data_IF_925249219478
#
_entry.id   IF_925249219478
#
_cell.length_a   1.000
_cell.length_b   1.000
_cell.length_c   1.000
_cell.angle_alpha   90.00
_cell.angle_beta   90.00
_cell.angle_gamma   90.00
#
_symmetry.space_group_name_H-M   'P 1'
#
loop_
_entity.id
_entity.type
_entity.pdbx_description
1 polymer ?
#
# COMPACT_ATOMS: atom_id res chain seq x y z
N UNK A 1 -15.07 13.56 -7.61
CA UNK A 1 -14.87 13.19 -6.62
C UNK A 1 -14.11 14.25 -6.24
N UNK A 2 -14.16 15.11 -5.13
CA UNK A 2 -13.11 15.79 -4.47
C UNK A 2 -12.03 14.89 -3.68
N UNK A 3 -10.63 15.20 -4.49
CA UNK A 3 -9.50 14.62 -3.66
C UNK A 3 -8.41 15.30 -2.64
N UNK A 4 -8.51 15.02 -1.41
CA UNK A 4 -7.74 15.62 -0.57
C UNK A 4 -5.97 15.65 -1.20
N UNK A 5 -4.84 16.26 -0.51
CA UNK A 5 -3.64 16.86 -1.00
C UNK A 5 -3.16 15.71 -1.01
N UNK A 6 -3.12 14.69 -0.15
CA UNK A 6 -2.47 13.81 -0.31
C UNK A 6 -2.53 12.51 -1.02
N UNK A 7 -4.24 12.17 -1.49
CA UNK A 7 -4.46 11.60 -2.67
C UNK A 7 -4.35 12.44 -3.67
N UNK A 8 -4.34 13.53 -3.87
CA UNK A 8 -3.44 14.25 -5.28
C UNK A 8 -2.38 14.13 -5.29
N UNK A 9 -1.77 14.31 -4.59
CA UNK A 9 -0.25 14.50 -4.42
C UNK A 9 0.07 12.48 -5.67
N UNK A 10 -0.34 11.81 -5.00
CA UNK A 10 -0.51 10.66 -5.44
C UNK A 10 -0.71 9.88 -6.52
N UNK A 11 -2.30 10.28 -6.58
CA UNK A 11 -2.79 10.14 -7.81
C UNK A 11 -2.32 11.01 -9.32
N UNK A 12 -2.30 11.98 -8.73
CA UNK A 12 -1.95 13.08 -10.05
C UNK A 12 -0.71 13.11 -9.94
N UNK A 13 0.16 13.81 -8.78
CA UNK A 13 1.48 14.18 -9.70
C UNK A 13 2.50 13.03 -9.18
N UNK A 14 2.21 11.47 -9.28
CA UNK A 14 3.11 10.45 -8.81
C UNK A 14 4.16 10.26 -7.54
N UNK A 15 3.17 11.34 -6.51
CA UNK A 15 4.19 11.31 -5.37
C UNK A 15 4.18 9.76 -4.75
N UNK A 16 4.82 9.39 -3.84
CA UNK A 16 4.96 8.61 -2.72
C UNK A 16 4.61 9.16 -1.53
N UNK A 17 3.48 8.31 -0.62
CA UNK A 17 3.69 8.28 0.77
C UNK A 17 4.77 8.16 1.62
N UNK A 18 4.59 8.40 2.96
CA UNK A 18 6.10 8.21 3.94
C UNK A 18 5.79 6.26 4.00
N UNK A 19 6.38 5.83 4.56
CA UNK A 19 6.46 4.77 5.16
C UNK A 19 5.60 4.52 6.47
N UNK A 20 4.93 3.37 6.91
CA UNK A 20 4.08 3.86 7.71
C UNK A 20 2.63 4.89 8.02
N UNK A 21 2.73 5.45 7.48
CA UNK A 21 1.92 6.67 7.10
C UNK A 21 0.54 6.10 7.06
N UNK A 22 -0.41 5.12 6.07
CA UNK A 22 -1.28 4.71 5.75
C UNK A 22 -2.18 3.78 6.87
N UNK A 23 -3.02 3.88 7.31
CA UNK A 23 -4.16 3.65 7.83
C UNK A 23 -4.02 1.89 7.54
N UNK A 24 -4.11 2.30 6.41
CA UNK A 24 -4.66 0.73 5.37
C UNK A 24 -3.06 -0.37 5.33
N UNK A 25 -2.27 -0.01 5.60
CA UNK A 25 -1.06 -1.27 6.09
C UNK A 25 -1.21 -2.02 7.11
N UNK A 26 -2.11 -1.92 7.98
CA UNK A 26 -2.45 -2.38 9.12
C UNK A 26 -3.45 -2.96 8.97
N UNK A 27 -4.34 -2.87 7.86
CA UNK A 27 -5.91 -3.38 7.66
C UNK A 27 -5.80 -4.60 7.31
N UNK A 28 -6.75 -5.87 8.32
CA UNK A 28 -6.86 -7.09 8.09
C UNK A 28 -8.03 -7.50 7.50
N UNK A 29 -9.08 -7.08 7.78
CA UNK A 29 -10.12 -7.42 7.84
C UNK A 29 -10.25 -7.78 5.90
N UNK A 30 -11.62 -8.42 6.30
CA UNK A 30 -12.31 -8.96 4.76
C UNK A 30 -12.66 -7.71 4.42
N UNK A 31 -12.28 -7.97 2.77
CA UNK A 31 -12.77 -6.12 1.67
C UNK A 31 -12.53 -6.40 0.76
N UNK A 32 -12.60 -5.28 0.28
CA UNK A 32 -11.92 -4.72 -1.60
C UNK A 32 -11.50 -3.41 -1.26
N UNK A 33 -10.43 -3.10 -2.07
CA UNK A 33 -9.49 -2.17 -2.28
C UNK A 33 -9.89 -0.99 -3.65
N UNK A 34 -10.41 -0.30 -2.90
CA UNK A 34 -11.16 0.81 -4.61
C UNK A 34 -9.98 1.90 -4.89
N UNK A 35 -10.27 2.72 -5.92
CA UNK A 35 -9.30 3.87 -6.74
C UNK A 35 -9.88 5.09 -5.55
N UNK A 36 -8.96 5.65 -4.68
CA UNK A 36 -9.60 6.74 -4.05
C UNK A 36 -10.13 8.17 -5.09
N UNK A 37 -9.35 7.83 -6.26
CA UNK A 37 -10.20 8.83 -7.52
C UNK A 37 -11.15 8.65 -7.97
N UNK A 38 -11.36 7.30 -8.36
CA UNK A 38 -12.74 6.39 -9.56
C UNK A 38 -13.65 5.79 -8.42
N UNK A 39 -13.22 5.19 -7.59
CA UNK A 39 -14.04 3.58 -7.17
C UNK A 39 -13.90 2.21 -7.91
N UNK A 40 -12.70 2.44 -8.43
CA UNK A 40 -12.73 1.56 -9.31
C UNK A 40 -12.02 0.08 -8.39
N UNK A 41 -12.68 -1.33 -8.54
CA UNK A 41 -12.13 -2.04 -7.26
C UNK A 41 -10.70 -2.24 -8.39
N UNK A 42 -9.39 -2.25 -7.23
CA UNK A 42 -7.97 -2.87 -7.77
C UNK A 42 -7.71 -3.51 -6.87
N UNK A 43 -7.59 -4.43 -5.80
CA UNK A 43 -7.65 -5.13 -4.61
C UNK A 43 -8.48 -5.56 -4.04
N UNK A 44 -8.15 -7.28 -3.59
CA UNK A 44 -9.15 -7.81 -2.54
C UNK A 44 -7.41 -8.03 -1.66
N UNK A 45 -8.36 -8.04 -0.69
CA UNK A 45 -7.94 -8.05 1.32
C UNK A 45 -7.14 -10.20 0.81
N UNK A 46 -8.24 -11.08 0.49
CA UNK A 46 -7.59 -12.02 0.66
C UNK A 46 -5.71 -12.23 -0.11
N UNK A 47 -5.75 -11.23 -1.06
CA UNK A 47 -4.23 -10.79 -1.62
C UNK A 47 -3.03 -10.13 -0.60
N UNK A 48 -3.80 -9.46 0.43
CA UNK A 48 -3.01 -8.78 0.97
C UNK A 48 -2.19 -9.26 2.28
N UNK A 49 -0.70 -8.94 2.23
CA UNK A 49 0.32 -9.69 3.40
C UNK A 49 0.95 -8.09 4.04
N UNK A 50 1.43 -8.87 4.58
CA UNK A 50 2.56 -7.40 5.69
C UNK A 50 3.91 -7.68 5.01
N UNK A 51 4.42 -7.12 4.30
CA UNK A 51 6.28 -7.28 3.17
C UNK A 51 6.99 -6.42 4.31
N UNK A 52 6.29 -5.78 5.61
CA UNK A 52 7.21 -4.76 6.46
C UNK A 52 8.38 -3.67 5.45
N UNK A 53 7.34 -3.56 4.16
CA UNK A 53 8.07 -1.95 3.79
C UNK A 53 7.11 -1.06 3.99
N UNK A 54 6.40 -1.28 4.88
CA UNK A 54 5.59 0.25 5.06
C UNK A 54 4.54 0.56 4.28
N UNK A 55 4.28 0.00 3.47
CA UNK A 55 2.98 0.60 2.43
C UNK A 55 1.69 -0.39 1.99
N UNK A 56 1.01 -1.04 2.33
CA UNK A 56 -0.33 -2.05 1.59
C UNK A 56 0.52 -2.98 0.32
N UNK A 57 0.72 -3.91 0.95
CA UNK A 57 1.44 -4.53 -0.04
C UNK A 57 0.22 -6.29 -0.44
N UNK A 58 0.07 -6.19 -1.76
CA UNK A 58 -0.78 -7.01 -2.67
C UNK A 58 0.23 -8.36 -3.16
N UNK A 59 -0.66 -9.73 -3.45
CA UNK A 59 0.33 -10.92 -4.65
C UNK A 59 0.06 -10.78 -5.82
N UNK A 60 -1.21 -10.14 -5.96
CA UNK A 60 -2.07 -9.81 -7.25
C UNK A 60 -3.00 -8.65 -7.09
N UNK A 61 -3.26 -8.12 -8.67
CA UNK A 61 -4.09 -7.10 -8.39
C UNK A 61 -5.27 -7.23 -9.18
N UNK A 62 -6.24 -6.90 -9.42
CA UNK A 62 -7.94 -6.74 -10.06
C UNK A 62 -7.98 -5.71 -11.57
N UNK A 63 -8.63 -6.14 -12.61
CA UNK A 63 -8.52 -5.72 -14.11
C UNK A 63 -8.74 -4.39 -13.54
N UNK A 64 -8.72 -3.83 -13.00
CA UNK A 64 -8.84 -2.10 -12.48
C UNK A 64 -7.40 -1.85 -12.63
N UNK A 65 -6.48 -2.50 -12.02
CA UNK A 65 -5.37 -1.88 -12.66
C UNK A 65 -4.32 -2.24 -13.54
N UNK A 66 -3.34 -1.32 -14.56
CA UNK A 66 -2.85 -1.13 -15.45
C UNK A 66 -1.14 -1.67 -14.67
N UNK A 67 -0.36 -2.20 -15.45
CA UNK A 67 0.69 -2.32 -15.36
C UNK A 67 1.67 -1.46 -16.22
N UNK A 68 2.66 -0.66 -16.09
CA UNK A 68 3.10 -0.05 -16.86
C UNK A 68 4.31 -1.30 -17.37
N UNK A 69 4.27 -0.88 -18.96
CA UNK A 69 5.22 -1.70 -19.83
C UNK A 69 7.06 -1.41 -19.46
N UNK A 70 7.79 -1.93 -18.86
CA UNK A 70 8.88 -1.67 -18.82
C UNK A 70 9.75 -3.34 -18.62
N UNK A 71 11.07 -3.00 -18.95
CA UNK A 71 12.16 -4.03 -19.03
C UNK A 71 12.55 -4.70 -18.25
N UNK A 72 13.50 -6.28 -18.06
CA UNK A 72 12.86 -6.63 -17.17
C UNK A 72 14.28 -6.19 -15.81
N UNK A 73 15.07 -5.64 -16.41
CA UNK A 73 16.08 -4.73 -15.81
C UNK A 73 15.32 -3.91 -15.08
N UNK A 74 14.47 -3.01 -15.21
CA UNK A 74 13.46 -2.17 -14.31
C UNK A 74 13.45 -2.56 -13.63
N UNK A 75 12.15 -3.70 -13.98
CA UNK A 75 10.94 -4.10 -13.09
C UNK A 75 11.90 -4.85 -11.76
N UNK A 76 13.02 -5.43 -12.00
CA UNK A 76 13.87 -6.06 -10.92
C UNK A 76 14.61 -5.06 -9.54
N UNK A 77 14.91 -3.32 -10.83
CA UNK A 77 15.77 -2.66 -9.41
C UNK A 77 14.97 -1.41 -9.49
N UNK A 78 13.73 -0.87 -9.70
CA UNK A 78 12.94 0.22 -9.68
C UNK A 78 11.27 -0.74 -10.04
N UNK A 79 11.20 -1.12 -9.81
CA UNK A 79 9.66 -1.87 -10.25
C UNK A 79 8.80 -1.00 -11.46
N UNK A 80 7.61 -2.00 -11.63
CA UNK A 80 7.05 -1.19 -12.97
C UNK A 80 5.67 0.15 -12.10
N UNK A 81 5.44 0.89 -12.35
CA UNK A 81 4.49 1.84 -12.37
C UNK A 81 3.05 1.11 -12.43
N UNK A 82 2.15 1.51 -11.05
CA UNK A 82 1.20 0.95 -11.55
C UNK A 82 -0.29 2.06 -11.32
N UNK A 83 -0.90 2.02 -12.40
CA UNK A 83 -1.98 2.81 -12.69
C UNK A 83 -3.54 2.44 -12.48
N UNK A 84 -4.33 3.26 -12.00
CA UNK A 84 -5.60 2.77 -12.15
C UNK A 84 -6.09 3.09 -13.79
N UNK A 85 -6.96 1.59 -14.50
CA UNK A 85 -6.90 1.64 -15.76
C UNK A 85 -7.97 1.99 -16.14
N UNK A 86 -9.04 2.87 -14.91
CA UNK A 86 -10.02 3.86 -15.34
C UNK A 86 -9.71 5.47 -15.72
N UNK A 87 -8.90 6.01 -14.54
CA UNK A 87 -8.80 7.28 -13.91
C UNK A 87 -7.06 7.62 -14.77
N UNK A 88 -6.50 6.94 -14.97
CA UNK A 88 -5.04 6.96 -15.13
C UNK A 88 -4.46 7.36 -13.95
N UNK A 89 -4.76 7.23 -12.73
CA UNK A 89 -3.88 7.80 -11.57
C UNK A 89 -3.20 6.91 -11.28
N UNK A 90 -2.04 7.47 -10.42
CA UNK A 90 -0.84 6.22 -9.78
C UNK A 90 -0.94 5.96 -8.66
N UNK A 91 -0.67 4.63 -8.53
CA UNK A 91 -1.12 3.87 -7.10
C UNK A 91 0.16 3.37 -6.50
N UNK A 92 1.35 3.49 -7.40
CA UNK A 92 2.43 2.64 -6.38
C UNK A 92 3.39 2.03 -8.05
N UNK A 93 3.84 0.51 -7.35
CA UNK A 93 4.66 -0.17 -8.30
C UNK A 93 4.37 -1.66 -7.97
N UNK A 94 4.94 -2.36 -8.98
CA UNK A 94 5.21 -4.00 -9.26
C UNK A 94 6.72 -4.17 -8.95
N UNK A 95 6.60 -5.34 -8.38
CA UNK A 95 7.72 -5.74 -7.98
C UNK A 95 8.12 -7.21 -8.09
N UNK A 96 9.37 -8.13 -8.44
CA UNK A 96 9.14 -9.91 -8.93
C UNK A 96 9.63 -9.85 -7.74
N UNK A 97 9.82 -9.44 -6.29
CA UNK A 97 10.29 -10.21 -5.28
C UNK A 97 9.49 -10.81 -4.16
N UNK A 98 8.18 -11.32 -4.78
CA UNK A 98 7.34 -12.09 -3.86
C UNK A 98 7.65 -12.79 -3.23
N UNK A 99 8.77 -13.80 -3.94
CA UNK A 99 9.21 -14.70 -3.61
C UNK A 99 9.96 -15.04 -2.22
N UNK A 100 10.48 -14.00 -1.47
CA UNK A 100 11.14 -13.54 -0.75
C UNK A 100 9.87 -13.88 0.69
N UNK A 101 8.86 -13.88 0.20
CA UNK A 101 7.74 -13.67 1.43
C UNK A 101 7.06 -14.84 1.78
N UNK A 102 7.68 -15.34 2.19
CA UNK A 102 7.49 -17.17 2.42
C UNK A 102 6.40 -17.48 3.32
N UNK A 103 5.15 -18.54 2.94
CA UNK A 103 3.83 -18.40 3.73
C UNK A 103 3.17 -17.71 3.30
N UNK A 104 3.26 -16.59 2.26
CA UNK A 104 2.26 -15.55 1.64
C UNK A 104 1.71 -15.24 0.57
N UNK A 105 0.61 -15.36 0.24
CA UNK A 105 -0.03 -15.34 -1.50
C UNK A 105 1.07 -14.61 -2.15
N UNK A 106 2.07 -13.93 -2.19
CA UNK A 106 3.00 -13.33 -2.71
C UNK A 106 4.25 -14.41 -2.85
N UNK A 107 4.77 -15.27 -1.82
CA UNK A 107 5.51 -16.38 -2.45
C UNK A 107 4.78 -17.39 -3.38
N UNK A 108 3.44 -17.38 -3.74
CA UNK A 108 2.95 -17.98 -4.57
C UNK A 108 2.86 -17.56 -5.95
N UNK A 109 2.84 -16.09 -6.00
CA UNK A 109 2.44 -15.32 -6.88
C UNK A 109 4.22 -14.93 -7.09
N UNK A 110 5.09 -15.19 -6.75
CA UNK A 110 6.02 -14.05 -7.14
C UNK A 110 6.59 -12.75 -7.52
N UNK A 111 5.24 -11.72 -7.06
CA UNK A 111 4.69 -10.83 -6.80
C UNK A 111 4.65 -9.67 -6.14
N UNK A 112 5.09 -8.64 -5.99
CA UNK A 112 4.57 -7.94 -4.85
C UNK A 112 3.71 -6.40 -5.31
N UNK A 113 2.56 -6.19 -5.46
CA UNK A 113 1.81 -4.74 -5.64
C UNK A 113 2.30 -4.00 -4.60
N UNK A 114 3.20 -2.98 -4.54
CA UNK A 114 3.15 -1.87 -3.06
C UNK A 114 2.78 -0.74 -3.58
N UNK A 115 1.71 -0.24 -2.49
CA UNK A 115 0.25 0.56 -3.19
C UNK A 115 0.31 1.14 -1.84
N UNK A 116 0.46 2.91 -2.26
CA UNK A 116 0.34 3.70 -1.64
C UNK A 116 -0.86 3.87 -1.28
N UNK A 117 -1.10 3.83 0.43
CA UNK A 117 -2.25 3.94 0.77
C UNK A 117 -3.11 5.03 0.65
N UNK A 118 -2.54 6.15 0.67
CA UNK A 118 -3.71 7.26 0.12
C UNK A 118 -4.13 7.20 -1.20
N UNK A 119 -3.57 6.01 -2.18
CA UNK A 119 -4.54 5.86 -3.53
C UNK A 119 -5.65 5.40 -3.41
N UNK A 120 -5.96 4.80 -2.03
CA UNK A 120 -6.64 3.87 -1.73
C UNK A 120 -7.61 4.20 -0.82
N UNK A 121 -8.87 3.73 -1.16
CA UNK A 121 -10.28 2.95 0.01
C UNK A 121 -10.72 2.15 0.17
N UNK A 122 -10.33 1.13 1.56
CA UNK A 122 -10.81 0.08 2.31
C UNK A 122 -12.37 0.15 2.06
N UNK A 123 -13.14 -0.97 1.43
CA UNK A 123 -14.54 -0.99 1.79
C UNK A 123 -14.97 -2.54 2.56
N UNK A 124 -14.98 -2.65 3.69
CA UNK A 124 -15.15 -3.95 4.36
C UNK A 124 -16.24 -4.91 4.02
N UNK A 125 -16.16 -5.61 4.38
CA UNK A 125 -17.85 -6.89 3.55
C UNK A 125 -18.65 -7.05 5.21
N UNK A 126 -18.20 -6.49 6.01
CA UNK A 126 -19.05 -6.37 6.61
C UNK A 126 -20.06 -5.20 7.39
N UNK A 127 -19.72 -4.42 6.61
CA UNK A 127 -21.05 -3.85 6.23
C UNK A 127 -20.34 -2.26 7.24
N UNK A 128 -19.40 -2.28 7.91
CA UNK A 128 -18.92 -1.37 8.25
C UNK A 128 -18.25 -0.08 7.42
N UNK A 129 -18.11 1.64 7.87
CA UNK A 129 -17.46 2.44 6.88
C UNK A 129 -16.74 2.23 6.60
N UNK A 130 -16.12 2.67 4.95
CA UNK A 130 -15.37 2.58 4.17
C UNK A 130 -14.20 3.45 4.96
N UNK A 131 -12.86 3.07 4.85
CA UNK A 131 -11.70 3.97 5.45
C UNK A 131 -10.61 4.22 4.35
N UNK A 132 -10.61 5.50 3.80
CA UNK A 132 -9.26 6.07 2.89
C UNK A 132 -8.53 6.19 3.38
N UNK A 133 -7.12 5.55 2.66
CA UNK A 133 -5.99 5.42 3.16
C UNK A 133 -4.92 6.47 3.61
N UNK A 134 -5.47 7.82 3.37
CA UNK A 134 -4.42 9.08 4.01
C UNK A 134 -5.16 9.23 5.10
N UNK A 135 -5.58 8.33 5.93
CA UNK A 135 -5.59 8.56 6.83
C UNK A 135 -4.96 8.12 8.10
N UNK A 136 -3.92 8.26 9.13
CA UNK A 136 -2.66 7.90 9.47
C UNK A 136 -3.27 7.32 10.64
N UNK A 137 -2.26 6.16 11.09
CA UNK A 137 -2.44 5.25 12.10
C UNK A 137 -2.90 5.73 13.22
N UNK A 138 -3.43 5.54 14.75
CA UNK A 138 -3.89 5.76 15.92
C UNK A 138 -3.09 5.98 16.65
N UNK A 139 -1.85 4.74 16.56
CA UNK A 139 -0.68 5.13 17.21
C UNK A 139 0.13 4.93 15.82
N UNK A 140 1.15 5.37 15.72
CA UNK A 140 1.68 6.43 15.03
C UNK A 140 2.00 5.26 13.38
N UNK A 141 1.68 4.20 14.09
CA UNK A 141 2.07 2.54 13.11
C UNK A 141 3.30 2.37 12.89
N UNK A 142 3.99 3.05 13.51
CA UNK A 142 6.02 2.80 14.37
C UNK A 142 5.39 1.41 14.79
N UNK A 143 6.30 0.38 14.05
CA UNK A 143 6.70 -0.81 14.87
C UNK A 143 7.29 -0.47 15.85
N UNK A 144 7.57 -1.45 16.94
CA UNK A 144 8.18 -1.06 18.58
C UNK A 144 10.06 -0.86 18.22
N UNK A 145 10.30 -1.76 17.36
CA UNK A 145 11.60 -1.93 17.06
C UNK A 145 12.22 0.18 16.05
N UNK A 146 11.01 0.56 15.89
CA UNK A 146 11.36 1.91 14.71
C UNK A 146 11.52 3.17 16.15
N UNK A 147 10.40 2.65 17.19
CA UNK A 147 10.42 3.74 18.24
C UNK A 147 12.03 4.38 19.04
N UNK A 148 11.42 5.90 19.07
CA UNK A 148 13.29 5.73 19.80
C UNK A 148 12.99 5.36 21.11
N UNK A 149 14.19 4.49 21.57
CA UNK A 149 14.12 3.78 22.66
C UNK A 149 14.39 5.16 23.98
N UNK A 150 13.47 4.61 25.07
CA UNK A 150 13.82 5.74 25.86
C UNK A 150 14.89 5.55 26.96
N UNK A 151 15.78 6.04 26.65
CA UNK A 151 17.19 6.79 27.01
C UNK A 151 17.13 6.95 28.77
N UNK A 152 16.86 5.95 29.40
CA UNK A 152 16.84 6.91 31.04
C UNK A 152 18.58 7.29 31.54
N UNK A 153 18.54 8.42 31.82
CA UNK A 153 19.93 9.02 32.24
C UNK A 153 20.59 8.57 33.30
N UNK A 154 21.90 7.67 32.92
CA UNK A 154 22.46 7.05 33.83
C UNK A 154 22.54 8.77 35.27
N UNK A 155 22.20 8.34 36.48
CA UNK A 155 22.58 9.30 37.10
C UNK A 155 24.15 8.97 37.74
N UNK A 156 24.17 10.61 37.83
CA UNK A 156 25.47 10.65 38.26
C UNK A 156 26.58 10.19 39.25
N UNK A 157 26.71 9.52 39.76
CA UNK A 157 27.11 8.80 40.67
C UNK A 157 28.52 9.54 41.42
#
# INVERSE_FOLDING_TARGET
RQLTPMQSFILRSGGTEKPYSSILESEERSGVYTCAGCGTKLFESNQKFHSGTGWPSFARALSGVEIQEVNKVQLNLLGAELRCKTCGGHLGDLFTDGYLFVGTPAFTSGKRFCIDGGALVFQPDNGEPSVNGDVPPKDNGIPEWMKTPEITPREQA
#
